data_IF_418997592052
#
_entry.id   IF_418997592052
#
_cell.length_a   1.000
_cell.length_b   1.000
_cell.length_c   1.000
_cell.angle_alpha   90.00
_cell.angle_beta   90.00
_cell.angle_gamma   90.00
#
_symmetry.space_group_name_H-M   'P 1'
#
loop_
_entity.id
_entity.type
_entity.pdbx_description
1 polymer ?
#
# COMPACT_ATOMS: atom_id res chain seq x y z
N UNK A 1 -24.53 -41.15 -52.08
CA UNK A 1 -24.91 -40.29 -50.72
C UNK A 1 -23.34 -40.56 -49.52
N UNK A 2 -22.64 -39.51 -49.58
CA UNK A 2 -21.79 -39.40 -48.74
C UNK A 2 -21.59 -38.41 -47.40
N UNK A 3 -21.73 -39.44 -46.47
CA UNK A 3 -21.49 -38.81 -44.71
C UNK A 3 -20.11 -38.16 -44.54
N UNK A 4 -20.13 -36.83 -43.96
CA UNK A 4 -19.13 -36.06 -44.12
C UNK A 4 -19.05 -36.11 -42.23
N UNK A 5 -18.64 -36.89 -41.46
CA UNK A 5 -18.36 -37.07 -40.26
C UNK A 5 -17.35 -36.20 -39.37
N UNK A 6 -17.96 -34.44 -39.25
CA UNK A 6 -16.82 -33.64 -38.84
C UNK A 6 -17.26 -33.80 -37.16
N UNK A 7 -16.32 -34.00 -36.86
CA UNK A 7 -15.38 -33.99 -34.63
C UNK A 7 -14.94 -32.68 -34.81
N UNK A 8 -16.05 -32.29 -34.33
CA UNK A 8 -15.65 -30.73 -33.34
C UNK A 8 -14.63 -31.03 -32.64
N UNK A 9 -13.34 -30.53 -32.03
CA UNK A 9 -12.72 -30.01 -30.85
C UNK A 9 -12.90 -29.32 -30.34
N UNK A 10 -13.51 -29.55 -29.24
CA UNK A 10 -14.04 -28.03 -28.30
C UNK A 10 -12.87 -27.89 -27.48
N UNK A 11 -11.94 -26.74 -27.88
CA UNK A 11 -11.03 -26.21 -26.65
C UNK A 11 -11.31 -25.45 -25.38
N UNK A 12 -11.25 -26.27 -24.01
CA UNK A 12 -11.99 -25.41 -23.23
C UNK A 12 -10.88 -24.31 -22.48
N UNK A 13 -11.57 -23.41 -23.29
CA UNK A 13 -10.93 -21.83 -22.74
C UNK A 13 -11.40 -21.45 -21.02
N UNK A 14 -10.79 -21.71 -20.45
CA UNK A 14 -10.94 -21.30 -19.15
C UNK A 14 -11.26 -19.86 -19.11
N UNK A 15 -12.86 -19.48 -18.29
CA UNK A 15 -12.47 -18.00 -18.93
C UNK A 15 -12.30 -17.85 -17.08
N UNK A 16 -11.54 -17.03 -17.06
CA UNK A 16 -10.62 -16.11 -15.83
C UNK A 16 -11.97 -15.52 -15.05
N UNK A 17 -12.31 -15.36 -13.99
CA UNK A 17 -13.50 -14.27 -13.03
C UNK A 17 -12.97 -12.68 -13.44
N UNK A 18 -13.82 -11.73 -13.48
CA UNK A 18 -13.30 -10.25 -13.82
C UNK A 18 -12.82 -9.94 -12.71
N UNK A 19 -11.75 -9.37 -12.70
CA UNK A 19 -10.69 -9.47 -11.28
C UNK A 19 -11.60 -8.25 -10.22
N UNK A 20 -11.61 -8.58 -9.07
CA UNK A 20 -12.82 -7.22 -8.22
C UNK A 20 -12.37 -6.25 -8.15
N UNK A 21 -12.97 -4.93 -7.89
CA UNK A 21 -12.25 -3.36 -8.43
C UNK A 21 -11.25 -3.26 -7.05
N UNK A 22 -10.64 -2.37 -7.20
CA UNK A 22 -9.95 -1.56 -5.96
C UNK A 22 -10.71 -0.81 -4.95
N UNK A 23 -10.37 -1.59 -3.14
CA UNK A 23 -11.41 -0.61 -2.54
C UNK A 23 -11.65 1.14 -2.39
N UNK A 24 -12.41 1.83 -2.25
CA UNK A 24 -12.64 3.07 -2.36
C UNK A 24 -12.38 3.46 -1.26
N UNK A 25 -11.45 4.30 -0.47
CA UNK A 25 -10.83 4.88 0.50
C UNK A 25 -10.97 5.98 0.53
N UNK A 26 -11.01 7.09 1.50
CA UNK A 26 -10.62 8.38 2.25
C UNK A 26 -9.64 7.79 3.08
N UNK A 27 -8.15 8.42 3.25
CA UNK A 27 -7.18 8.51 3.37
C UNK A 27 -6.57 9.96 4.08
N UNK A 28 -5.83 9.91 5.32
CA UNK A 28 -5.56 11.54 5.43
C UNK A 28 -3.81 11.06 6.05
N UNK A 29 -3.00 12.29 6.07
CA UNK A 29 -1.62 11.45 6.56
C UNK A 29 -1.17 13.03 7.13
N UNK A 30 -0.25 12.00 7.92
CA UNK A 30 0.48 13.20 9.05
C UNK A 30 2.31 12.91 8.84
N UNK A 31 3.15 13.61 9.03
CA UNK A 31 4.36 13.46 8.65
C UNK A 31 5.42 14.33 9.56
N UNK A 32 5.54 13.74 10.86
CA UNK A 32 6.40 14.57 12.07
C UNK A 32 7.99 13.60 12.06
N UNK A 33 9.06 14.54 11.78
CA UNK A 33 10.23 13.97 12.21
C UNK A 33 10.28 13.01 10.86
N UNK A 34 11.13 11.47 11.47
CA UNK A 34 10.58 10.80 10.36
C UNK A 34 9.60 9.59 10.74
N UNK A 35 8.75 10.11 11.13
CA UNK A 35 7.42 9.47 11.21
C UNK A 35 6.19 9.42 10.09
N UNK A 36 5.98 8.73 9.88
CA UNK A 36 4.82 8.67 8.71
C UNK A 36 3.46 7.91 9.31
N UNK A 37 2.55 8.56 9.08
CA UNK A 37 0.85 8.59 10.11
C UNK A 37 0.02 8.61 9.16
N UNK A 38 -0.82 7.63 8.93
CA UNK A 38 -1.89 7.43 7.90
C UNK A 38 -3.48 7.32 8.75
N UNK A 39 -4.43 7.68 8.07
CA UNK A 39 -5.42 7.36 9.19
C UNK A 39 -6.57 7.22 7.97
N UNK A 40 -7.44 6.12 8.04
CA UNK A 40 -8.23 5.55 6.99
C UNK A 40 -9.71 6.56 7.88
N UNK A 41 -10.19 7.25 6.96
CA UNK A 41 -11.47 8.70 7.35
C UNK A 41 -12.54 7.89 6.84
N UNK A 42 -12.86 7.26 6.10
CA UNK A 42 -13.83 6.23 5.70
C UNK A 42 -13.83 5.52 4.17
N UNK A 43 -14.85 5.09 3.83
CA UNK A 43 -14.81 3.67 2.94
C UNK A 43 -14.77 2.31 3.27
N UNK A 44 -14.50 1.92 2.21
CA UNK A 44 -13.98 0.55 2.61
C UNK A 44 -13.19 -0.01 2.91
N UNK A 45 -13.30 -0.79 3.71
CA UNK A 45 -11.64 -2.12 4.70
C UNK A 45 -10.39 -1.88 3.59
N UNK A 46 -9.54 -1.92 3.92
CA UNK A 46 -9.00 -2.11 3.52
C UNK A 46 -7.44 -3.65 3.60
N UNK A 47 -7.37 -4.45 2.86
CA UNK A 47 -6.47 -5.59 3.25
C UNK A 47 -5.44 -4.98 3.43
N UNK A 48 -4.48 -5.47 4.39
CA UNK A 48 -3.08 -4.48 4.41
C UNK A 48 -1.95 -5.83 3.60
N UNK A 49 -2.59 -7.18 3.96
CA UNK A 49 -1.47 -8.02 3.53
C UNK A 49 -1.54 -8.18 1.56
N UNK A 50 -2.18 -7.41 0.99
CA UNK A 50 -2.48 -7.48 -0.54
C UNK A 50 -2.00 -5.92 -0.57
N UNK A 51 -1.37 -4.88 0.20
CA UNK A 51 -1.35 -3.43 0.38
C UNK A 51 0.15 -3.27 -0.10
N UNK A 52 0.60 -2.65 -1.22
CA UNK A 52 1.81 -1.89 -1.69
C UNK A 52 1.55 -0.35 -1.04
N UNK A 53 2.83 -0.06 -0.06
CA UNK A 53 2.67 1.13 0.15
C UNK A 53 4.27 1.78 -0.14
N UNK A 54 4.11 2.92 -1.51
CA UNK A 54 5.09 3.84 -1.98
C UNK A 54 5.45 4.56 -0.95
N UNK A 55 6.77 5.42 -1.26
CA UNK A 55 6.81 6.73 0.07
C UNK A 55 8.02 6.89 -1.19
N UNK A 56 8.34 8.65 -1.54
CA UNK A 56 8.90 8.93 -2.23
C UNK A 56 9.10 10.38 -1.68
N UNK A 57 10.41 11.39 -1.22
CA UNK A 57 10.70 12.47 -0.87
C UNK A 57 11.28 13.44 -1.31
N UNK A 58 10.89 14.42 -1.53
CA UNK A 58 10.78 15.84 -3.08
C UNK A 58 10.60 14.95 -3.97
N UNK A 59 10.05 14.18 -4.53
CA UNK A 59 9.81 13.25 -5.86
C UNK A 59 10.80 12.31 -5.88
N UNK A 60 12.00 11.97 -5.16
CA UNK A 60 12.91 10.87 -5.26
C UNK A 60 12.14 9.43 -4.48
N UNK A 61 11.91 8.64 -5.15
CA UNK A 61 11.47 7.18 -3.86
C UNK A 61 12.99 6.71 -3.11
N UNK A 62 12.27 6.57 -1.88
CA UNK A 62 12.65 5.31 -0.88
C UNK A 62 13.56 4.44 -1.60
N UNK A 63 14.49 4.60 -1.13
CA UNK A 63 16.03 2.96 -1.88
C UNK A 63 14.98 1.92 -1.40
N UNK A 64 14.87 2.06 -0.24
CA UNK A 64 13.95 0.90 0.69
C UNK A 64 12.31 1.09 0.66
N UNK A 65 11.21 0.71 0.53
CA UNK A 65 10.17 0.61 0.24
C UNK A 65 9.42 -0.36 1.74
N UNK A 66 8.84 0.37 2.20
CA UNK A 66 7.97 -0.15 3.62
C UNK A 66 7.41 -1.51 2.92
N UNK A 67 7.73 -3.05 3.76
CA UNK A 67 7.00 -4.32 3.07
C UNK A 67 5.60 -4.33 4.21
N UNK A 68 4.84 -3.64 4.06
CA UNK A 68 3.47 -3.47 4.92
C UNK A 68 3.12 -5.12 4.56
N UNK A 69 2.77 -5.94 5.47
CA UNK A 69 2.14 -5.73 7.21
C UNK A 69 4.20 -6.05 7.53
N UNK A 70 4.63 -5.14 8.14
CA UNK A 70 5.77 -5.60 8.89
C UNK A 70 6.04 -5.62 10.90
N UNK A 71 7.15 -6.15 10.85
CA UNK A 71 7.52 -5.80 12.33
C UNK A 71 8.88 -4.78 12.32
N UNK A 72 10.05 -5.52 11.66
CA UNK A 72 11.28 -4.93 11.19
C UNK A 72 11.56 -4.97 9.70
N UNK A 73 11.95 -4.17 8.71
CA UNK A 73 12.48 -4.08 7.97
C UNK A 73 14.09 -3.28 7.72
N UNK A 74 14.74 -3.16 6.76
CA UNK A 74 15.83 -3.00 6.35
C UNK A 74 15.42 -1.02 5.44
N UNK A 75 15.80 0.01 5.99
CA UNK A 75 15.93 1.18 5.86
C UNK A 75 14.29 1.85 6.82
N UNK A 76 13.80 0.90 7.98
CA UNK A 76 13.05 1.13 8.73
C UNK A 76 12.88 0.93 10.11
N UNK A 77 12.67 1.81 11.35
CA UNK A 77 12.65 1.71 12.41
C UNK A 77 11.77 0.24 12.65
N UNK A 78 11.91 -0.51 13.61
CA UNK A 78 11.01 -1.78 14.47
C UNK A 78 10.25 -0.97 14.83
N UNK A 79 8.68 -2.08 14.70
CA UNK A 79 7.99 -1.62 15.88
C UNK A 79 6.55 -0.71 14.75
N UNK A 80 6.88 -0.86 13.54
CA UNK A 80 5.21 0.11 13.29
C UNK A 80 4.27 -0.09 14.26
N UNK A 81 3.06 0.80 14.17
CA UNK A 81 1.47 0.81 14.88
C UNK A 81 0.39 0.48 13.97
N UNK A 82 -0.62 -0.08 14.58
CA UNK A 82 -1.69 -0.70 13.75
C UNK A 82 -1.87 -1.00 12.66
N UNK A 83 -2.49 -1.09 11.54
CA UNK A 83 -2.65 -1.91 10.52
C UNK A 83 -1.31 -2.02 9.90
N UNK A 84 -0.49 -1.39 10.08
CA UNK A 84 1.26 -2.06 9.35
C UNK A 84 1.67 -2.73 10.55
N UNK A 85 1.41 -2.96 11.66
CA UNK A 85 2.40 -3.96 12.40
C UNK A 85 1.97 -5.79 12.10
N UNK A 86 2.69 -5.89 11.77
CA UNK A 86 2.15 -7.88 11.34
C UNK A 86 1.84 -8.45 12.43
N UNK A 87 1.97 -7.81 14.30
CA UNK A 87 0.97 -8.72 14.89
C UNK A 87 -0.52 -7.93 14.74
N UNK A 88 -0.91 -7.02 14.19
CA UNK A 88 -1.88 -6.70 14.00
C UNK A 88 -3.62 -7.31 13.10
N UNK A 89 -4.08 -7.12 13.13
CA UNK A 89 -5.24 -7.48 12.46
C UNK A 89 -4.77 -7.24 10.48
N UNK A 90 -5.17 -7.92 9.94
CA UNK A 90 -5.25 -8.18 8.85
C UNK A 90 -6.02 -7.07 7.75
N UNK A 91 -6.90 -6.40 8.40
CA UNK A 91 -7.92 -5.66 7.77
C UNK A 91 -7.54 -4.19 8.40
N UNK A 92 -7.51 -3.41 7.72
CA UNK A 92 -7.57 -1.36 8.09
C UNK A 92 -8.81 -0.95 7.95
N UNK A 93 -9.64 -0.61 9.27
CA UNK A 93 -10.68 -0.29 8.60
C UNK A 93 -10.86 1.33 9.12
N UNK A 94 -12.45 1.83 9.05
CA UNK A 94 -12.45 3.32 9.27
C UNK A 94 -12.33 3.86 10.48
N UNK A 95 -11.59 4.64 11.00
CA UNK A 95 -11.09 5.22 12.25
C UNK A 95 -9.99 4.95 12.54
N UNK A 96 -9.01 3.88 12.24
CA UNK A 96 -8.00 2.99 12.56
C UNK A 96 -6.86 4.63 11.79
N UNK A 97 -5.71 4.23 12.57
CA UNK A 97 -4.71 4.85 12.19
C UNK A 97 -3.30 3.43 11.76
N UNK A 98 -2.34 3.67 10.77
CA UNK A 98 -1.19 2.71 10.69
C UNK A 98 0.03 4.02 10.70
N UNK A 99 0.74 3.44 11.33
CA UNK A 99 2.62 4.51 11.38
C UNK A 99 3.48 3.65 11.43
N UNK A 100 4.33 4.36 10.97
CA UNK A 100 5.76 3.72 10.51
C UNK A 100 6.87 4.67 10.72
N UNK A 101 8.38 4.62 10.66
CA UNK A 101 9.32 5.39 10.96
C UNK A 101 10.46 5.01 9.81
N UNK A 102 10.99 6.04 8.75
CA UNK A 102 11.99 5.73 8.61
C UNK A 102 13.18 6.22 8.76
N UNK A 103 13.82 4.81 8.94
CA UNK A 103 15.71 4.94 9.39
C UNK A 103 16.45 5.51 8.54
N UNK A 104 17.24 6.48 9.22
CA UNK A 104 18.43 7.04 8.57
C UNK A 104 19.82 6.34 8.27
N UNK A 105 18.90 4.98 7.82
CA UNK A 105 20.16 4.24 6.55
C UNK A 105 19.55 3.78 5.82
N UNK A 106 18.24 4.39 4.95
CA UNK A 106 17.71 4.52 4.24
C UNK A 106 17.72 5.98 3.60
N UNK A 107 17.20 6.26 2.39
CA UNK A 107 17.81 7.27 1.72
C UNK A 107 16.54 7.76 0.33
N UNK A 108 16.30 8.68 0.45
CA UNK A 108 16.19 10.21 1.05
C UNK A 108 16.09 9.67 2.24
N UNK A 109 16.57 11.15 3.29
CA UNK A 109 16.55 11.53 4.54
C UNK A 109 15.10 11.99 4.67
N UNK A 110 14.33 12.24 5.22
CA UNK A 110 12.81 13.22 5.70
C UNK A 110 13.81 14.31 6.46
N UNK A 111 13.50 15.47 6.31
CA UNK A 111 13.74 16.64 6.53
C UNK A 111 13.07 17.72 6.87
N UNK A 112 12.32 18.64 7.95
CA UNK A 112 11.56 19.28 8.31
C UNK A 112 11.11 20.31 6.90
N UNK A 113 9.98 20.41 6.40
CA UNK A 113 10.05 21.12 5.20
C UNK A 113 10.05 20.48 3.98
N UNK A 114 10.24 19.11 3.80
CA UNK A 114 10.66 18.34 2.67
C UNK A 114 9.17 18.00 2.24
N UNK A 115 8.38 17.68 1.24
CA UNK A 115 7.05 17.38 0.92
C UNK A 115 7.75 15.36 0.83
N UNK A 116 6.60 15.33 1.58
CA UNK A 116 6.37 13.36 1.14
C UNK A 116 5.17 12.87 0.66
N UNK A 117 5.32 12.28 -0.21
CA UNK A 117 4.45 11.76 -1.21
C UNK A 117 4.06 10.05 -0.94
N UNK A 118 2.99 9.77 -0.37
CA UNK A 118 2.44 8.47 -0.05
C UNK A 118 1.41 7.69 -1.06
N UNK A 119 2.10 6.53 -1.76
CA UNK A 119 0.74 5.71 -3.07
C UNK A 119 0.40 4.96 -2.00
N UNK A 120 -0.74 4.02 -2.13
CA UNK A 120 -1.24 3.37 -1.54
C UNK A 120 -1.87 2.62 -2.59
N UNK A 121 -1.67 0.92 -2.85
CA UNK A 121 -2.04 0.41 -3.77
C UNK A 121 -2.69 -1.00 -3.19
N UNK A 122 -4.12 -1.68 -4.08
CA UNK A 122 -4.23 -2.51 -3.69
C UNK A 122 -4.24 -3.70 -4.54
N UNK A 123 -3.11 -4.80 -4.30
CA UNK A 123 -2.85 -5.61 -5.99
C UNK A 123 -2.46 -5.09 -6.97
N UNK A 124 -1.69 -4.14 -6.97
CA UNK A 124 -1.75 -3.01 -7.84
C UNK A 124 -2.41 -2.02 -8.75
N UNK A 125 -3.53 -1.76 -7.78
CA UNK A 125 -4.60 -0.86 -8.02
C UNK A 125 -4.60 0.41 -6.92
N UNK A 126 -4.45 1.76 -7.48
CA UNK A 126 -4.87 2.73 -6.57
C UNK A 126 -5.57 2.95 -5.67
N UNK A 127 -5.39 3.03 -4.87
CA UNK A 127 -6.46 3.26 -3.75
C UNK A 127 -6.26 5.10 -3.65
N UNK A 128 -5.28 5.56 -3.43
CA UNK A 128 -4.89 7.12 -2.57
C UNK A 128 -3.36 7.32 -3.36
N UNK A 129 -3.40 8.38 -3.16
CA UNK A 129 -2.28 9.37 -3.40
C UNK A 129 -1.92 10.42 -2.84
N UNK A 130 -1.31 10.21 -1.48
CA UNK A 130 -1.31 11.75 -0.86
C UNK A 130 0.33 12.23 -0.01
N UNK A 131 -0.48 13.59 0.48
CA UNK A 131 1.32 14.50 0.15
C UNK A 131 0.88 14.95 1.47
N UNK A 132 2.22 15.46 2.22
CA UNK A 132 2.19 16.05 3.38
C UNK A 132 3.57 16.65 3.51
N UNK A 133 3.73 17.83 4.21
CA UNK A 133 5.01 18.51 4.65
C UNK A 133 5.16 17.84 5.78
N UNK A 134 6.50 17.45 5.86
CA UNK A 134 7.34 16.94 7.12
C UNK A 134 7.41 18.13 8.31
N UNK A 135 7.12 17.89 9.57
CA UNK A 135 6.84 18.84 10.63
C UNK A 135 7.88 18.33 11.59
N UNK A 136 8.68 18.97 12.10
CA UNK A 136 9.70 19.02 13.23
C UNK A 136 9.18 17.93 13.82
N UNK A 137 9.40 16.99 14.85
CA UNK A 137 9.29 16.10 15.84
C UNK A 137 10.24 15.77 16.70
#
# INVERSE_FOLDING_TARGET
MTVVLAVGVTAATTIDPPAEPAPTAMVSMEVEGDRITLTHDGGDPIAVDDLSVRVSVNGEPLARQPPVPFFSAAGFRPGPTGAFNAASDDEWVVGGSASFRIAGTNDPHVAPGDRVEVRLAVRERPVATLEATARPG
#
